data_IF_100071251597
#
_entry.id   IF_100071251597
#
_cell.length_a   1.000
_cell.length_b   1.000
_cell.length_c   1.000
_cell.angle_alpha   90.00
_cell.angle_beta   90.00
_cell.angle_gamma   90.00
#
_symmetry.space_group_name_H-M   'P 1'
#
loop_
_entity.id
_entity.type
_entity.pdbx_description
1 polymer ?
#
# COMPACT_ATOMS: atom_id res chain seq x y z
N UNK A 1 8.86 0.01 16.75
CA UNK A 1 8.70 -1.20 16.16
C UNK A 1 8.01 -1.91 14.95
N UNK A 2 8.78 -2.75 14.53
CA UNK A 2 8.18 -3.26 13.13
C UNK A 2 6.42 -3.44 13.53
N UNK A 3 5.66 -2.99 12.45
CA UNK A 3 4.00 -2.91 12.32
C UNK A 3 3.58 -2.23 12.98
N UNK A 4 4.72 -0.95 13.67
CA UNK A 4 4.33 0.28 13.94
C UNK A 4 3.18 1.42 13.09
N UNK A 5 2.26 2.20 13.13
CA UNK A 5 2.36 3.37 11.48
C UNK A 5 3.73 3.93 11.31
N UNK A 6 4.42 4.19 12.32
CA UNK A 6 5.89 5.10 12.23
C UNK A 6 6.75 3.75 11.23
N UNK A 7 6.54 2.85 11.47
CA UNK A 7 7.45 1.85 10.70
C UNK A 7 6.69 1.21 9.21
N UNK A 8 5.71 1.52 9.15
CA UNK A 8 5.10 1.34 7.98
C UNK A 8 5.03 2.81 6.50
N UNK A 9 4.89 3.24 7.37
CA UNK A 9 5.35 4.54 6.78
C UNK A 9 7.07 4.75 6.51
N UNK A 10 7.51 4.58 7.08
CA UNK A 10 9.27 4.99 7.21
C UNK A 10 9.61 3.97 6.01
N UNK A 11 9.05 2.42 6.20
CA UNK A 11 9.50 2.11 4.78
C UNK A 11 8.73 2.48 3.22
N UNK A 12 7.72 2.84 2.94
CA UNK A 12 7.27 3.91 1.70
C UNK A 12 7.58 5.05 1.62
N UNK A 13 8.24 5.55 2.62
CA UNK A 13 8.51 7.39 2.66
C UNK A 13 9.91 7.28 1.41
N UNK A 14 10.61 6.73 0.78
CA UNK A 14 11.52 6.59 -0.40
C UNK A 14 11.46 6.49 -1.31
N UNK A 15 10.48 5.53 -1.46
CA UNK A 15 9.69 4.70 -2.78
C UNK A 15 9.04 5.20 -3.73
N UNK A 16 9.80 5.32 -4.69
CA UNK A 16 9.47 6.29 -5.74
C UNK A 16 9.77 7.96 -5.66
N UNK A 17 10.33 8.23 -4.81
CA UNK A 17 10.49 9.93 -4.59
C UNK A 17 12.05 10.37 -5.55
N UNK A 18 11.59 11.24 -5.86
CA UNK A 18 12.59 12.27 -6.86
C UNK A 18 13.28 13.08 -5.83
N UNK A 19 14.57 13.00 -5.88
CA UNK A 19 15.45 13.39 -5.18
C UNK A 19 15.85 14.90 -5.21
N UNK A 20 15.40 15.24 -6.36
CA UNK A 20 15.45 17.08 -6.90
C UNK A 20 14.36 17.72 -6.25
N UNK A 21 12.98 17.17 -6.75
CA UNK A 21 11.70 17.68 -6.30
C UNK A 21 10.69 17.10 -5.09
N UNK A 22 11.09 16.15 -4.85
CA UNK A 22 11.02 15.32 -3.08
C UNK A 22 9.76 15.29 -3.68
N UNK A 23 9.06 15.15 -4.86
CA UNK A 23 7.38 14.43 -5.00
C UNK A 23 7.67 12.75 -5.45
N UNK A 24 6.43 12.37 -5.82
CA UNK A 24 6.68 11.02 -5.98
C UNK A 24 6.19 10.49 -7.30
N UNK A 25 6.80 9.44 -7.95
CA UNK A 25 6.51 8.91 -9.09
C UNK A 25 6.36 7.54 -8.84
N UNK A 26 5.36 6.83 -8.71
CA UNK A 26 4.68 5.81 -8.34
C UNK A 26 3.60 5.26 -9.24
N UNK A 27 3.74 5.67 -10.59
CA UNK A 27 2.99 5.40 -11.32
C UNK A 27 2.85 3.64 -11.73
N UNK A 28 1.27 3.67 -12.35
CA UNK A 28 0.97 2.26 -11.84
C UNK A 28 1.79 1.08 -13.25
N UNK A 29 2.57 0.16 -12.73
CA UNK A 29 3.45 -0.68 -13.83
C UNK A 29 4.53 -0.57 -13.62
N UNK A 30 5.09 0.49 -12.52
CA UNK A 30 6.71 0.62 -12.69
C UNK A 30 6.52 0.05 -11.77
N UNK A 31 8.46 0.49 -11.78
CA UNK A 31 9.07 -0.42 -10.62
C UNK A 31 8.58 0.22 -9.00
N UNK A 32 8.32 1.51 -8.87
CA UNK A 32 8.27 1.90 -7.45
C UNK A 32 6.97 1.44 -7.48
N UNK A 33 6.03 1.07 -8.13
CA UNK A 33 4.34 0.48 -7.87
C UNK A 33 4.76 -0.89 -7.51
N UNK A 34 5.82 -1.35 -8.27
CA UNK A 34 5.72 -2.71 -7.80
C UNK A 34 6.52 -3.08 -6.42
N UNK A 35 7.43 -2.30 -6.26
CA UNK A 35 7.79 -2.60 -4.85
C UNK A 35 6.64 -2.15 -3.86
N UNK A 36 5.80 -1.15 -4.18
CA UNK A 36 4.38 -0.79 -3.04
C UNK A 36 3.69 -2.21 -3.09
N UNK A 37 3.74 -2.89 -4.48
CA UNK A 37 2.57 -3.52 -3.94
C UNK A 37 3.00 -5.03 -3.23
N UNK A 38 4.51 -4.90 -3.48
CA UNK A 38 5.33 -6.38 -2.53
C UNK A 38 5.61 -5.90 -1.10
N UNK A 39 5.65 -4.62 -1.16
CA UNK A 39 5.52 -4.33 0.56
C UNK A 39 3.98 -4.26 1.05
N UNK A 40 2.91 -4.26 0.45
CA UNK A 40 1.92 -4.80 1.26
C UNK A 40 1.68 -5.63 0.90
N UNK A 41 1.69 -6.31 0.08
CA UNK A 41 1.81 -7.89 0.67
C UNK A 41 2.38 -8.70 1.79
N UNK A 42 3.61 -8.47 1.50
CA UNK A 42 4.43 -8.52 3.27
C UNK A 42 3.89 -8.33 4.25
N UNK A 43 3.54 -6.71 4.27
CA UNK A 43 3.04 -6.24 5.56
C UNK A 43 1.21 -7.27 5.60
N UNK A 44 1.01 -7.35 5.06
CA UNK A 44 -0.50 -8.05 5.25
C UNK A 44 -0.16 -9.42 5.44
N UNK A 45 0.60 -10.00 4.96
CA UNK A 45 1.19 -11.28 5.06
C UNK A 45 1.75 -11.39 7.20
N UNK A 46 2.59 -10.74 7.04
CA UNK A 46 2.81 -10.48 8.78
C UNK A 46 2.01 -10.17 9.77
N UNK A 47 0.78 -10.03 9.36
CA UNK A 47 -0.65 -9.42 10.15
C UNK A 47 -1.53 -10.74 10.13
N UNK A 48 -1.05 -11.81 9.29
CA UNK A 48 -2.13 -12.94 9.25
C UNK A 48 -3.05 -12.83 8.22
N UNK A 49 -2.83 -11.44 7.61
CA UNK A 49 -4.11 -11.08 6.46
C UNK A 49 -4.11 -12.18 5.38
N UNK A 50 -4.93 -12.72 4.97
CA UNK A 50 -5.41 -13.18 3.40
C UNK A 50 -5.13 -12.38 1.92
N UNK A 51 -4.47 -12.64 1.50
CA UNK A 51 -4.02 -11.70 0.74
C UNK A 51 -4.84 -12.24 -1.18
N UNK A 52 -4.73 -11.30 -1.71
CA UNK A 52 -5.96 -11.63 -3.29
C UNK A 52 -5.37 -10.79 -4.01
N UNK A 53 -5.18 -10.60 -5.19
CA UNK A 53 -5.22 -9.41 -6.48
C UNK A 53 -6.52 -10.26 -7.29
N UNK A 54 -6.93 -9.01 -7.29
CA UNK A 54 -8.32 -9.07 -8.61
C UNK A 54 -7.72 -9.29 -9.91
N UNK A 55 -8.78 -9.24 -10.83
CA UNK A 55 -8.90 -9.21 -12.48
C UNK A 55 -8.49 -7.96 -12.66
N UNK A 56 -9.03 -6.51 -11.58
CA UNK A 56 -8.15 -5.42 -11.86
C UNK A 56 -7.13 -4.77 -11.57
N UNK A 57 -6.36 -5.36 -11.05
CA UNK A 57 -4.95 -5.55 -10.44
C UNK A 57 -5.28 -4.58 -8.97
N UNK A 58 -6.29 -4.83 -7.93
CA UNK A 58 -6.67 -4.25 -7.09
C UNK A 58 -6.18 -5.57 -5.51
N UNK A 59 -5.56 -4.78 -4.70
CA UNK A 59 -4.74 -6.06 -4.20
C UNK A 59 -6.09 -5.51 -2.59
N UNK A 60 -5.89 -6.71 -2.16
CA UNK A 60 -6.96 -7.29 -0.92
C UNK A 60 -6.04 -7.68 0.06
N UNK A 61 -6.67 -7.39 1.41
CA UNK A 61 -5.75 -7.93 2.55
C UNK A 61 -7.21 -8.02 3.53
N UNK A 62 -7.48 -9.65 3.59
CA UNK A 62 -8.70 -10.07 4.29
C UNK A 62 -8.51 -10.52 5.81
N UNK A 63 -9.45 -10.21 6.28
CA UNK A 63 -9.19 -10.28 7.90
C UNK A 63 -10.60 -11.55 8.04
N UNK A 64 -10.54 -12.52 8.57
CA UNK A 64 -11.57 -13.89 8.60
C UNK A 64 -12.23 -13.83 7.57
N UNK A 65 -11.82 -14.05 6.20
CA UNK A 65 -12.52 -14.19 5.21
C UNK A 65 -13.39 -15.21 5.09
N UNK A 66 -13.95 -16.16 6.31
CA UNK A 66 -14.31 -17.27 6.41
C UNK A 66 -15.99 -17.24 7.46
N UNK A 67 -15.34 -15.62 8.32
CA UNK A 67 -16.43 -15.20 9.03
C UNK A 67 -17.78 -15.19 8.16
N UNK A 68 -19.11 -15.82 8.96
CA UNK A 68 -20.65 -15.21 8.11
C UNK A 68 -20.99 -13.47 8.28
N UNK A 69 -21.76 -13.03 7.71
CA UNK A 69 -22.16 -11.67 7.87
C UNK A 69 -21.67 -10.81 6.81
N UNK A 70 -21.98 -9.83 7.34
CA UNK A 70 -21.94 -8.30 6.19
C UNK A 70 -19.88 -8.12 6.63
N UNK A 71 -19.27 -7.42 5.54
CA UNK A 71 -18.00 -6.85 6.04
C UNK A 71 -17.96 -5.25 5.65
N UNK A 72 -16.90 -4.83 6.94
CA UNK A 72 -16.82 -3.20 6.78
C UNK A 72 -15.48 -3.07 5.49
N UNK A 73 -15.57 -3.01 4.33
CA UNK A 73 -14.22 -2.62 3.31
C UNK A 73 -13.73 -0.69 3.47
N UNK A 74 -12.46 -0.73 4.06
CA UNK A 74 -11.86 0.45 3.68
C UNK A 74 -10.44 0.48 2.52
N UNK A 75 -10.25 1.16 2.30
CA UNK A 75 -9.19 1.23 1.25
C UNK A 75 -8.58 2.62 0.95
N UNK A 76 -7.44 2.26 0.02
CA UNK A 76 -6.90 3.87 -0.76
C UNK A 76 -5.88 3.33 -1.88
N UNK A 77 -4.59 3.97 -2.26
CA UNK A 77 -4.32 3.47 -3.50
C UNK A 77 -2.48 4.10 -3.07
N UNK A 78 -1.67 3.39 -3.82
CA UNK A 78 -0.21 3.76 -3.56
C UNK A 78 0.24 4.06 -4.88
N UNK A 79 -0.39 4.27 -5.75
CA UNK A 79 0.33 4.80 -7.47
C UNK A 79 0.43 6.04 -6.81
N UNK A 80 0.64 6.64 -7.56
CA UNK A 80 0.65 8.46 -7.34
C UNK A 80 0.35 9.40 -8.84
N UNK A 81 0.43 10.44 -8.61
CA UNK A 81 -0.09 11.82 -9.65
C UNK A 81 1.84 11.96 -10.01
N UNK A 82 1.84 12.45 -11.22
CA UNK A 82 3.29 13.13 -11.77
C UNK A 82 3.48 13.89 -10.48
N UNK A 83 4.81 13.87 -9.64
CA UNK A 83 4.87 14.41 -8.73
C UNK A 83 4.40 14.90 -7.49
N UNK A 84 3.70 13.57 -7.13
CA UNK A 84 2.75 13.76 -6.21
C UNK A 84 3.20 13.33 -4.31
N UNK A 85 2.11 14.25 -3.50
CA UNK A 85 2.72 14.01 -2.30
C UNK A 85 2.86 12.98 -1.67
N UNK A 86 3.37 13.06 -0.06
CA UNK A 86 3.39 11.75 0.56
C UNK A 86 2.54 11.13 0.66
N UNK A 87 1.32 12.22 1.06
CA UNK A 87 -0.08 12.03 1.86
C UNK A 87 -0.89 11.27 0.59
N UNK A 88 -0.74 11.29 -0.70
CA UNK A 88 -1.74 11.08 -1.34
C UNK A 88 -1.38 10.01 -2.01
N UNK A 89 -2.62 8.79 -1.65
CA UNK A 89 -3.19 7.60 -1.47
C UNK A 89 -2.38 6.96 -0.21
N UNK A 90 -1.10 6.70 0.07
CA UNK A 90 -0.45 5.86 0.99
C UNK A 90 -0.70 6.04 2.04
N UNK A 91 -0.97 7.19 2.91
CA UNK A 91 -1.55 7.76 4.23
C UNK A 91 -2.79 6.67 4.57
N UNK A 92 -3.91 6.89 3.55
CA UNK A 92 -4.91 6.33 3.62
C UNK A 92 -5.01 4.23 3.61
N UNK A 93 -3.05 3.87 2.52
CA UNK A 93 -3.18 2.58 2.82
C UNK A 93 -2.59 2.04 4.14
N UNK A 94 -1.45 2.81 4.84
CA UNK A 94 -1.10 2.78 5.79
C UNK A 94 -1.83 2.98 7.45
N UNK A 95 -2.72 3.83 7.07
CA UNK A 95 -3.72 4.15 8.20
C UNK A 95 -4.98 2.90 8.38
#
# INVERSE_FOLDING_TARGET
MPGSFDGLWQDLLDVGRDGTSGGYHRYTGTAAELTCREWFAAAGADRGLVLETDRNANLWAWHRPDAPGASIVTGSHLDSVPDGGAYDGPLGVVF
#
